data_IF_647694655650
#
_entry.id   IF_647694655650
#
_cell.length_a   1.000
_cell.length_b   1.000
_cell.length_c   1.000
_cell.angle_alpha   90.00
_cell.angle_beta   90.00
_cell.angle_gamma   90.00
#
_symmetry.space_group_name_H-M   'P 1'
#
loop_
_entity.id
_entity.type
_entity.pdbx_description
1 polymer ?
#
# COMPACT_ATOMS: atom_id res chain seq x y z
N UNK A 1 -29.50 -15.50 28.49
CA UNK A 1 -29.10 -15.19 28.89
C UNK A 1 -28.70 -14.67 29.15
N UNK A 2 -29.19 -14.61 28.61
CA UNK A 2 -28.90 -14.27 28.54
C UNK A 2 -27.87 -13.01 29.07
N UNK A 3 -28.56 -13.27 29.63
CA UNK A 3 -28.04 -12.59 30.34
C UNK A 3 -26.48 -12.62 29.38
N UNK A 4 -27.37 -13.30 28.78
CA UNK A 4 -25.95 -13.12 27.76
C UNK A 4 -25.42 -12.10 26.99
N UNK A 5 -26.08 -11.00 27.47
CA UNK A 5 -25.89 -9.57 26.71
C UNK A 5 -24.27 -9.28 27.34
N UNK A 6 -24.13 -9.65 28.80
CA UNK A 6 -22.79 -8.98 29.21
C UNK A 6 -21.79 -9.98 28.60
N UNK A 7 -21.62 -11.44 28.58
CA UNK A 7 -20.60 -11.95 27.96
C UNK A 7 -20.37 -11.43 26.75
N UNK A 8 -21.35 -11.30 25.37
CA UNK A 8 -21.22 -10.40 24.39
C UNK A 8 -20.59 -9.58 24.26
N UNK A 9 -20.79 -8.52 25.52
CA UNK A 9 -20.19 -7.02 25.64
C UNK A 9 -18.61 -7.66 25.56
N UNK A 10 -18.14 -8.25 26.36
CA UNK A 10 -16.64 -7.97 26.53
C UNK A 10 -15.97 -8.86 25.19
N UNK A 11 -16.67 -10.08 25.13
CA UNK A 11 -16.10 -10.19 23.58
C UNK A 11 -16.09 -9.23 22.42
N UNK A 12 -16.71 -8.50 22.74
CA UNK A 12 -17.05 -7.70 21.38
C UNK A 12 -15.97 -6.52 21.85
N UNK A 13 -15.47 -6.26 23.26
CA UNK A 13 -14.22 -5.37 23.78
C UNK A 13 -12.64 -6.26 23.11
N UNK A 14 -13.01 -7.47 23.38
CA UNK A 14 -11.81 -7.77 22.96
C UNK A 14 -11.58 -7.94 21.44
N UNK A 15 -12.58 -8.41 20.81
CA UNK A 15 -12.28 -8.27 19.34
C UNK A 15 -12.14 -6.77 18.96
N UNK A 16 -12.44 -5.84 19.40
CA UNK A 16 -12.33 -4.38 19.29
C UNK A 16 -10.51 -4.40 19.36
N UNK A 17 -10.04 -4.51 20.25
CA UNK A 17 -8.86 -4.49 21.07
C UNK A 17 -8.05 -5.45 19.94
N UNK A 18 -8.30 -6.48 19.79
CA UNK A 18 -7.86 -7.89 18.54
C UNK A 18 -7.20 -6.73 17.14
N UNK A 19 -8.78 -6.24 17.00
CA UNK A 19 -8.62 -5.26 15.45
C UNK A 19 -7.93 -4.28 15.73
N UNK A 20 -7.42 -3.59 16.66
CA UNK A 20 -7.03 -2.16 16.80
C UNK A 20 -5.54 -2.69 16.80
N UNK A 21 -4.94 -3.42 17.25
CA UNK A 21 -3.67 -4.28 17.54
C UNK A 21 -3.21 -5.02 15.74
N UNK A 22 -3.99 -5.39 15.11
CA UNK A 22 -3.76 -6.22 13.88
C UNK A 22 -3.95 -4.61 12.94
N UNK A 23 -4.25 -3.29 12.70
CA UNK A 23 -4.32 -2.57 12.20
C UNK A 23 -3.14 -1.77 12.93
N UNK A 24 -2.65 -1.21 13.44
CA UNK A 24 -1.40 -0.97 13.61
C UNK A 24 -0.32 -2.36 13.65
N UNK A 25 -0.29 -3.08 13.94
CA UNK A 25 0.70 -4.19 13.17
C UNK A 25 0.44 -4.17 11.78
N UNK A 26 -0.24 -3.95 11.00
CA UNK A 26 -0.65 -3.98 9.48
C UNK A 26 0.43 -2.68 8.87
N UNK A 27 0.00 -1.17 9.59
CA UNK A 27 0.17 -0.15 9.21
C UNK A 27 1.99 -0.32 9.72
N UNK A 28 2.39 -0.99 10.79
CA UNK A 28 3.41 -0.85 11.04
C UNK A 28 4.49 -1.73 9.67
N UNK A 29 4.50 -2.57 9.82
CA UNK A 29 4.54 -3.81 8.81
C UNK A 29 4.64 -2.97 7.07
N UNK A 30 3.50 -2.16 6.80
CA UNK A 30 3.83 -1.40 5.78
C UNK A 30 4.78 -0.43 5.76
N UNK A 31 4.83 0.47 6.87
CA UNK A 31 5.80 1.29 6.94
C UNK A 31 7.19 1.32 6.97
N UNK A 32 7.42 -0.46 6.92
CA UNK A 32 9.21 -0.69 7.12
C UNK A 32 9.33 -1.92 5.93
N UNK A 33 7.75 -1.84 5.15
CA UNK A 33 7.61 -2.74 3.52
C UNK A 33 8.63 -1.67 2.79
N UNK A 34 9.54 -2.31 1.80
CA UNK A 34 9.75 -1.55 0.68
C UNK A 34 9.23 -2.24 -0.75
N UNK A 35 8.48 -1.86 -1.54
CA UNK A 35 8.39 -1.96 -3.06
C UNK A 35 8.77 -0.61 -3.93
N UNK A 36 9.30 -1.28 -4.85
CA UNK A 36 9.76 -1.15 -6.35
C UNK A 36 8.94 -0.96 -7.18
N UNK A 37 9.34 0.09 -8.03
CA UNK A 37 8.76 0.38 -9.32
C UNK A 37 9.85 0.93 -10.59
N UNK A 38 9.69 0.80 -11.62
CA UNK A 38 11.04 1.14 -12.81
C UNK A 38 9.73 1.68 -13.89
N UNK A 39 11.03 2.40 -15.04
CA UNK A 39 10.43 2.81 -16.06
C UNK A 39 11.21 2.50 -17.04
N UNK A 40 11.24 2.78 -18.40
CA UNK A 40 12.21 2.88 -19.45
C UNK A 40 13.17 1.21 -19.55
N UNK A 41 12.66 0.03 -18.75
CA UNK A 41 13.14 -0.88 -18.99
C UNK A 41 14.28 -0.92 -17.61
N UNK A 42 14.16 -0.70 -16.53
CA UNK A 42 15.15 -0.46 -15.73
C UNK A 42 15.92 0.26 -15.44
N UNK A 43 15.39 1.67 -16.85
CA UNK A 43 16.35 2.67 -16.80
C UNK A 43 16.61 3.38 -15.41
N UNK A 44 15.02 3.65 -14.72
CA UNK A 44 15.07 4.65 -13.23
C UNK A 44 14.18 3.55 -12.70
N UNK A 45 14.73 3.38 -11.74
CA UNK A 45 13.36 2.52 -10.46
C UNK A 45 13.65 3.55 -9.46
N UNK A 46 12.24 3.39 -8.80
CA UNK A 46 11.81 4.12 -7.19
C UNK A 46 11.76 3.01 -6.38
N UNK A 47 12.21 3.32 -5.23
CA UNK A 47 11.77 2.23 -3.74
C UNK A 47 10.82 3.33 -3.37
N UNK A 48 9.98 2.62 -2.65
CA UNK A 48 8.82 3.18 -1.85
C UNK A 48 8.45 2.70 -0.43
N UNK A 49 8.00 2.95 0.45
CA UNK A 49 7.92 2.25 1.38
C UNK A 49 6.26 1.59 1.47
N UNK A 50 5.93 0.41 1.59
CA UNK A 50 4.37 -0.31 1.42
C UNK A 50 3.51 0.91 2.15
N UNK A 51 3.59 2.37 3.22
CA UNK A 51 2.70 3.34 2.72
C UNK A 51 2.75 4.31 1.64
N UNK A 52 3.53 4.38 0.80
CA UNK A 52 3.72 5.29 -0.42
C UNK A 52 4.80 6.11 -0.15
N UNK A 53 5.30 6.47 0.79
CA UNK A 53 6.44 7.01 0.79
C UNK A 53 8.31 6.84 -0.02
N UNK A 54 8.12 7.41 -0.69
CA UNK A 54 9.56 7.42 -1.66
C UNK A 54 10.91 7.53 -0.46
N UNK A 55 11.60 6.59 -1.02
CA UNK A 55 12.91 6.32 0.13
C UNK A 55 14.40 6.63 -0.62
N UNK A 56 14.00 6.07 -1.89
CA UNK A 56 15.43 6.17 -3.32
C UNK A 56 14.86 5.74 -4.82
N UNK A 57 15.69 6.55 -5.29
CA UNK A 57 16.19 6.77 -6.93
C UNK A 57 16.84 6.29 -7.21
N UNK A 58 16.90 5.23 -8.52
CA UNK A 58 18.36 4.81 -9.24
C UNK A 58 18.04 5.01 -10.09
N UNK A 59 19.19 5.85 -10.81
CA UNK A 59 19.32 6.33 -12.41
C UNK A 59 20.50 5.47 -12.94
N UNK A 60 19.76 4.79 -13.40
CA UNK A 60 21.09 3.66 -14.79
C UNK A 60 21.70 4.81 -15.49
N UNK A 61 23.31 4.47 -15.80
CA UNK A 61 23.81 5.86 -16.27
C UNK A 61 23.23 6.06 -18.01
N UNK A 62 22.61 4.44 -18.24
CA UNK A 62 22.17 4.51 -19.86
C UNK A 62 21.32 5.84 -19.94
N UNK A 63 20.46 6.08 -18.68
CA UNK A 63 19.66 6.94 -18.89
C UNK A 63 19.86 8.19 -19.00
N UNK A 64 21.00 8.74 -18.59
CA UNK A 64 21.74 10.11 -18.59
C UNK A 64 22.59 9.96 -20.04
N UNK A 65 22.89 9.18 -21.04
CA UNK A 65 23.01 9.28 -21.91
C UNK A 65 22.72 10.02 -23.14
N UNK A 66 23.70 10.86 -23.67
CA UNK A 66 22.75 11.60 -24.94
C UNK A 66 23.78 12.72 -25.09
N UNK A 67 23.24 13.48 -26.60
CA UNK A 67 23.86 14.74 -26.90
C UNK A 67 23.59 15.84 -26.32
N UNK A 68 22.26 15.91 -26.28
CA UNK A 68 21.70 17.06 -25.96
C UNK A 68 21.05 17.08 -24.45
N UNK A 69 21.60 17.71 -23.70
CA UNK A 69 21.79 17.59 -22.02
C UNK A 69 19.91 18.16 -21.75
N UNK A 70 19.27 18.90 -22.13
CA UNK A 70 18.45 19.37 -22.74
C UNK A 70 17.41 18.31 -22.45
N UNK A 71 17.39 17.16 -23.57
CA UNK A 71 16.50 16.06 -24.02
C UNK A 71 16.73 15.36 -22.95
N UNK A 72 17.99 15.03 -22.67
CA UNK A 72 18.04 14.01 -21.63
C UNK A 72 17.49 13.99 -20.32
N UNK A 73 17.65 15.67 -19.98
CA UNK A 73 17.30 15.97 -18.44
C UNK A 73 15.56 15.61 -18.83
N UNK A 74 14.76 15.88 -19.83
CA UNK A 74 12.94 16.06 -19.74
C UNK A 74 13.08 14.19 -19.70
N UNK A 75 14.04 13.80 -20.45
CA UNK A 75 13.61 12.07 -20.64
C UNK A 75 13.76 11.64 -18.86
N UNK A 76 14.59 11.53 -18.61
CA UNK A 76 15.11 11.19 -17.14
C UNK A 76 13.66 12.06 -16.18
N UNK A 77 13.02 13.10 -16.45
CA UNK A 77 12.55 13.28 -15.23
C UNK A 77 11.05 12.52 -15.86
N UNK A 78 10.35 12.38 -16.90
CA UNK A 78 9.61 11.50 -17.71
C UNK A 78 9.64 10.50 -17.09
N UNK A 79 10.67 9.73 -17.13
CA UNK A 79 10.89 7.95 -16.16
C UNK A 79 11.08 8.39 -14.84
N UNK A 80 11.81 8.74 -13.95
CA UNK A 80 11.34 9.08 -12.47
C UNK A 80 9.64 9.18 -12.29
N UNK A 81 8.84 10.06 -13.06
CA UNK A 81 7.68 9.90 -12.70
C UNK A 81 6.81 8.65 -13.03
N UNK A 82 7.11 8.37 -13.72
CA UNK A 82 6.86 6.80 -14.31
C UNK A 82 7.13 5.97 -13.23
N UNK A 83 8.60 6.01 -12.99
CA UNK A 83 8.85 4.51 -11.91
C UNK A 83 8.12 4.84 -10.73
N UNK A 84 8.40 6.79 -10.39
CA UNK A 84 7.26 6.54 -9.46
C UNK A 84 5.92 6.02 -8.73
N UNK A 85 5.27 6.80 -10.37
CA UNK A 85 4.03 5.70 -10.05
C UNK A 85 3.58 4.55 -10.08
N UNK A 86 4.64 4.29 -11.03
CA UNK A 86 4.54 2.27 -10.66
C UNK A 86 4.78 1.82 -9.42
N UNK A 87 6.32 2.21 -8.43
CA UNK A 87 6.60 2.24 -7.49
C UNK A 87 4.83 2.59 -6.39
N UNK A 88 3.92 3.35 -6.71
CA UNK A 88 3.00 4.06 -5.31
C UNK A 88 2.17 2.94 -6.04
N UNK A 89 2.44 2.43 -7.18
CA UNK A 89 0.87 1.57 -7.31
C UNK A 89 0.81 -0.17 -6.60
N UNK A 90 2.18 -0.33 -6.97
CA UNK A 90 2.48 -1.61 -6.34
C UNK A 90 2.64 -1.51 -4.66
N UNK A 91 2.64 -0.23 -4.32
CA UNK A 91 2.55 0.19 -2.76
C UNK A 91 1.51 -0.44 -2.85
N UNK A 92 0.29 0.41 -3.28
CA UNK A 92 -1.55 0.40 -3.00
C UNK A 92 -1.57 -1.23 -3.42
N UNK A 93 -1.31 -1.89 -4.08
CA UNK A 93 -1.80 -3.26 -3.87
C UNK A 93 -1.38 -3.96 -2.85
N UNK A 94 0.05 -3.31 -2.26
CA UNK A 94 0.48 -4.15 -1.06
C UNK A 94 -0.46 -3.87 -0.27
N UNK A 95 -0.73 -2.58 0.49
CA UNK A 95 -1.93 -2.43 0.82
C UNK A 95 -2.96 -2.62 1.28
N UNK A 96 -3.47 -3.04 0.18
CA UNK A 96 -4.76 -3.73 -0.48
C UNK A 96 -4.47 -5.18 0.05
N UNK A 97 -4.05 -5.82 -0.17
CA UNK A 97 -3.55 -7.45 0.50
C UNK A 97 -3.45 -7.29 1.92
N UNK A 98 -2.72 -6.39 2.37
CA UNK A 98 -2.28 -6.53 4.20
C UNK A 98 -3.40 -5.89 4.35
N UNK A 99 -4.59 -5.43 4.21
CA UNK A 99 -5.60 -4.94 4.79
C UNK A 99 -7.10 -5.95 4.32
N UNK A 100 -6.79 -7.04 3.37
CA UNK A 100 -7.93 -7.51 3.41
C UNK A 100 -8.43 -8.82 4.02
N UNK A 101 -7.65 -8.95 5.17
CA UNK A 101 -7.71 -10.03 5.77
C UNK A 101 -8.90 -8.83 6.94
N UNK A 102 -8.67 -7.79 7.34
CA UNK A 102 -9.19 -7.14 7.95
C UNK A 102 -10.64 -6.51 7.47
N UNK A 103 -10.33 -6.51 6.44
CA UNK A 103 -11.66 -6.01 5.46
C UNK A 103 -13.15 -7.39 5.23
N UNK A 104 -12.28 -8.63 5.15
CA UNK A 104 -13.09 -9.65 5.39
C UNK A 104 -13.73 -9.98 6.94
N UNK A 105 -12.82 -9.49 7.54
CA UNK A 105 -13.59 -9.54 9.27
C UNK A 105 -14.81 -8.76 9.58
N UNK A 106 -14.54 -7.65 8.96
CA UNK A 106 -15.67 -6.58 8.89
C UNK A 106 -16.95 -7.02 8.22
N UNK A 107 -16.61 -7.78 6.84
CA UNK A 107 -17.42 -8.10 6.15
C UNK A 107 -18.20 -9.39 7.09
N UNK A 108 -17.37 -10.22 7.33
CA UNK A 108 -18.04 -11.30 8.23
C UNK A 108 -19.01 -10.81 9.15
N UNK A 109 -19.08 -9.29 9.75
CA UNK A 109 -20.17 -8.88 10.42
C UNK A 109 -21.39 -8.57 9.91
N UNK A 110 -21.14 -8.99 8.87
CA UNK A 110 -22.58 -8.34 7.65
C UNK A 110 -22.15 -6.96 7.28
N UNK A 111 -21.27 -6.06 7.95
CA UNK A 111 -21.89 -4.80 7.46
C UNK A 111 -21.53 -4.57 6.11
N UNK A 112 -20.30 -5.10 5.51
CA UNK A 112 -20.21 -4.74 4.01
C UNK A 112 -21.10 -5.38 3.20
N UNK A 113 -21.35 -6.74 3.67
CA UNK A 113 -22.27 -7.22 2.67
C UNK A 113 -23.10 -6.23 1.79
N UNK A 114 -24.12 -6.11 2.95
CA UNK A 114 -25.53 -5.61 2.39
C UNK A 114 -25.06 -4.85 1.47
N UNK A 115 -24.47 -3.88 1.99
CA UNK A 115 -24.66 -2.70 1.41
C UNK A 115 -24.48 -2.75 -0.17
N UNK A 116 -23.96 -3.86 -0.56
CA UNK A 116 -23.26 -3.46 -1.57
C UNK A 116 -24.48 -3.64 -2.39
N UNK A 117 -25.06 -3.94 -2.48
CA UNK A 117 -25.55 -3.96 -3.21
C UNK A 117 -26.08 -3.41 -3.92
N UNK A 118 -25.82 -2.65 -3.42
CA UNK A 118 -25.76 -1.72 -4.08
C UNK A 118 -25.97 -2.32 -5.36
N UNK A 119 -25.92 -2.26 -4.67
CA UNK A 119 -26.13 -3.10 -5.72
C UNK A 119 -26.89 -3.32 -6.14
#
# INVERSE_FOLDING_TARGET
>A
MNPGGQPNMQQMLQQAQQMQQQMMQAQEELAHAEVQGSAGGGLVTATVTGAGELLALQISPDAVEGDDAGETAETVADLVVAAVRDATRAAGELQARAMGPLTQGLGGLGMGGPALPGA
#
